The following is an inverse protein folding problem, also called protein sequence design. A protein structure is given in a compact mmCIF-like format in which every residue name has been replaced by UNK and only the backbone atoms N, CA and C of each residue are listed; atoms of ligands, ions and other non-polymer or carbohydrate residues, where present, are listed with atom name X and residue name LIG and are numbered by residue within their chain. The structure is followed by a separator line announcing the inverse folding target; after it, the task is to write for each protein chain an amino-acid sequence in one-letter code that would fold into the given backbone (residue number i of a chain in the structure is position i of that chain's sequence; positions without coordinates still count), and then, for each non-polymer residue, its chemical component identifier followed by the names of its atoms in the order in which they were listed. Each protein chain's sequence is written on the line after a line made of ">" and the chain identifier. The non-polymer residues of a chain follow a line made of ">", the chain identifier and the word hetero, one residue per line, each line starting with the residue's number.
data_IF_055942767842
#
_entry.id   IF_055942767842
#
_cell.length_a   1.000
_cell.length_b   1.000
_cell.length_c   1.000
_cell.angle_alpha   90.00
_cell.angle_beta   90.00
_cell.angle_gamma   90.00
#
_symmetry.space_group_name_H-M   'P 1'
#
loop_
_entity.id
_entity.type
_entity.pdbx_description
1 polymer ?
#
# COMPACT_ATOMS: atom_id res chain seq x y z
N UNK A 1 9.42 9.79 22.07
CA UNK A 1 8.48 7.70 22.00
C UNK A 1 9.96 7.29 22.93
N UNK A 2 9.19 6.16 23.85
CA UNK A 2 9.35 5.15 24.36
C UNK A 2 10.01 3.98 23.64
N UNK A 3 9.52 4.22 22.36
CA UNK A 3 9.98 2.44 21.75
C UNK A 3 10.86 2.98 20.78
N UNK A 4 11.81 2.05 20.53
CA UNK A 4 12.46 2.06 19.65
C UNK A 4 12.15 1.47 17.97
N UNK A 5 13.19 1.89 17.17
CA UNK A 5 12.78 1.12 15.51
C UNK A 5 12.77 -0.19 16.03
N UNK A 6 11.47 -0.42 14.73
CA UNK A 6 11.52 -1.93 14.50
C UNK A 6 10.55 -2.12 15.84
N UNK A 7 9.84 -1.13 16.37
CA UNK A 7 9.17 -1.85 18.00
C UNK A 7 8.09 -1.17 17.53
N UNK A 8 6.70 -1.34 18.18
CA UNK A 8 4.98 -0.86 18.10
C UNK A 8 4.57 -1.28 19.31
N UNK A 9 3.53 -0.42 19.63
CA UNK A 9 2.38 -0.67 20.54
C UNK A 9 1.41 -0.88 20.35
N UNK A 10 0.58 -2.14 20.37
CA UNK A 10 -0.60 -2.07 20.11
C UNK A 10 -1.53 -2.56 21.51
N UNK A 11 -3.20 -2.47 21.77
CA UNK A 11 -3.85 -3.26 22.49
C UNK A 11 -5.28 -3.16 22.02
N UNK A 12 -5.72 -4.00 21.73
CA UNK A 12 -7.02 -4.11 21.06
C UNK A 12 -7.96 -4.01 22.30
N UNK A 13 -9.13 -4.22 21.86
CA UNK A 13 -9.94 -4.37 22.71
C UNK A 13 -11.44 -5.52 21.58
N UNK A 14 -11.72 -6.28 22.35
CA UNK A 14 -12.47 -7.37 22.01
C UNK A 14 -13.97 -7.14 22.34
N UNK A 15 -15.04 -6.87 21.76
CA UNK A 15 -16.55 -6.55 22.51
C UNK A 15 -16.60 -5.49 24.23
N UNK A 16 -15.58 -5.08 23.46
CA UNK A 16 -15.28 -3.85 24.69
C UNK A 16 -14.84 -4.32 26.03
N UNK A 17 -13.78 -5.28 25.90
CA UNK A 17 -12.92 -6.01 26.74
C UNK A 17 -11.31 -6.10 26.05
N UNK A 18 -10.31 -5.60 27.17
CA UNK A 18 -9.18 -5.39 26.46
C UNK A 18 -8.64 -6.72 26.34
N UNK A 19 -7.63 -7.07 25.32
CA UNK A 19 -7.31 -7.85 24.80
C UNK A 19 -6.16 -8.38 24.47
N UNK A 20 -5.28 -9.35 25.72
CA UNK A 20 -4.17 -9.36 25.59
C UNK A 20 -3.33 -10.39 24.51
N UNK A 21 -2.33 -9.88 24.26
CA UNK A 21 -1.57 -10.32 23.01
C UNK A 21 -0.19 -11.13 23.32
N UNK A 22 -0.68 -12.71 22.91
CA UNK A 22 0.53 -12.90 23.84
C UNK A 22 1.74 -13.38 22.64
N UNK A 23 1.55 -12.65 21.69
CA UNK A 23 2.85 -13.19 20.78
C UNK A 23 3.63 -11.47 20.52
N UNK A 24 5.06 -11.94 20.44
CA UNK A 24 5.88 -10.48 20.72
C UNK A 24 6.31 -10.34 19.27
N UNK A 25 5.83 -10.61 17.97
CA UNK A 25 5.54 -10.27 16.59
C UNK A 25 4.53 -9.83 16.06
N UNK A 26 4.07 -8.64 14.97
CA UNK A 26 3.28 -8.79 14.29
C UNK A 26 3.23 -8.32 12.94
N UNK A 27 2.70 -8.47 12.03
CA UNK A 27 2.62 -7.69 10.81
C UNK A 27 1.96 -6.77 10.56
N UNK A 28 1.96 -5.46 10.14
CA UNK A 28 1.17 -4.45 10.00
C UNK A 28 1.49 -3.87 8.27
N UNK A 29 0.02 -3.84 7.70
CA UNK A 29 -0.72 -3.05 6.53
C UNK A 29 -1.19 -2.26 6.34
N UNK A 30 -1.44 -1.65 5.02
CA UNK A 30 -2.25 -0.91 4.82
C UNK A 30 -2.97 -1.41 3.71
N UNK A 31 -4.14 -1.12 3.44
CA UNK A 31 -4.93 -1.19 2.28
C UNK A 31 -4.98 -0.27 0.81
N UNK A 32 -4.57 -0.32 -0.08
CA UNK A 32 -4.74 -1.24 -1.09
C UNK A 32 -2.97 -1.27 -0.61
N UNK A 33 -2.29 -2.52 -0.64
CA UNK A 33 -0.99 -3.14 -0.33
C UNK A 33 -0.48 -4.36 -2.04
N UNK A 34 0.31 -3.30 -2.33
CA UNK A 34 1.06 -3.37 -3.91
C UNK A 34 2.35 -3.98 -4.00
N UNK A 35 3.21 -3.25 -3.25
CA UNK A 35 4.29 -3.46 -3.26
C UNK A 35 5.05 -4.71 -2.10
N UNK A 36 5.56 -5.86 -2.44
CA UNK A 36 5.56 -7.05 -1.59
C UNK A 36 6.06 -6.30 0.17
N UNK A 37 7.00 -4.92 0.20
CA UNK A 37 7.38 -4.58 0.99
C UNK A 37 6.45 -3.42 1.88
N UNK A 38 5.32 -3.63 1.42
CA UNK A 38 4.21 -3.20 2.46
C UNK A 38 4.00 -3.27 3.26
N UNK A 39 4.28 -4.47 3.79
CA UNK A 39 3.70 -5.43 4.37
C UNK A 39 5.21 -5.19 5.24
N UNK A 40 4.79 -5.13 7.18
CA UNK A 40 6.00 -4.85 7.47
C UNK A 40 5.72 -5.65 9.07
N UNK A 41 6.86 -6.69 9.15
CA UNK A 41 6.65 -7.56 10.38
C UNK A 41 7.79 -6.24 11.51
N UNK A 42 6.80 -6.23 12.68
CA UNK A 42 7.82 -5.57 14.01
C UNK A 42 7.54 -6.12 14.86
N UNK A 43 8.51 -5.89 16.01
CA UNK A 43 8.21 -6.27 17.08
C UNK A 43 7.01 -5.71 18.58
N UNK A 44 5.95 -6.25 18.81
CA UNK A 44 4.78 -5.98 19.62
C UNK A 44 5.54 -5.61 21.21
N UNK A 45 5.69 -4.43 21.38
CA UNK A 45 6.15 -4.43 22.98
C UNK A 45 4.64 -3.71 23.99
N UNK A 46 5.75 -4.00 24.85
CA UNK A 46 4.59 -3.06 26.10
C UNK A 46 5.33 -2.43 27.01
N UNK A 47 4.88 -1.17 27.16
CA UNK A 47 5.57 0.21 27.96
C UNK A 47 4.48 0.59 29.17
N UNK A 48 5.17 1.02 30.25
CA UNK A 48 3.99 1.32 31.38
C UNK A 48 3.36 2.55 30.57
N UNK A 49 4.33 3.92 30.03
CA UNK A 49 3.67 5.31 29.56
C UNK A 49 2.65 4.56 28.40
N UNK A 50 2.64 3.48 28.06
CA UNK A 50 1.46 3.67 26.65
C UNK A 50 0.41 2.93 26.99
N UNK A 51 0.56 2.12 28.27
CA UNK A 51 -0.66 1.40 29.36
C UNK A 51 -2.09 2.72 29.06
N UNK A 52 -2.19 3.58 28.66
CA UNK A 52 -3.58 4.28 28.51
C UNK A 52 -3.85 4.29 27.57
N UNK A 53 -3.08 3.60 25.88
CA UNK A 53 -3.16 3.79 24.74
C UNK A 53 -4.08 2.46 24.20
N UNK A 54 -5.50 2.43 23.79
CA UNK A 54 -6.43 1.20 23.28
C UNK A 54 -6.86 1.78 22.04
N UNK A 55 -6.94 0.87 20.87
CA UNK A 55 -7.61 0.40 19.53
C UNK A 55 -6.59 1.49 18.74
N UNK A 56 -5.46 1.87 19.19
CA UNK A 56 -4.44 2.42 18.13
C UNK A 56 -3.45 2.04 18.20
N UNK A 57 -2.35 1.77 16.68
CA UNK A 57 -0.88 1.23 16.98
C UNK A 57 -0.26 2.37 17.35
N UNK A 58 1.03 2.52 18.09
CA UNK A 58 1.47 3.61 18.33
C UNK A 58 3.28 3.30 17.48
N UNK A 59 3.53 3.81 16.50
CA UNK A 59 4.49 3.80 16.25
C UNK A 59 5.56 4.29 16.79
N UNK A 60 7.22 4.10 16.79
CA UNK A 60 8.72 4.74 17.23
C UNK A 60 9.11 5.90 15.90
N UNK A 61 8.87 7.13 17.11
CA UNK A 61 9.21 8.63 16.35
C UNK A 61 11.08 8.76 16.16
N UNK A 62 11.74 7.16 16.42
CA UNK A 62 12.87 6.68 16.22
C UNK A 62 13.68 6.09 14.82
N UNK A 63 14.28 6.28 14.44
CA UNK A 63 14.88 5.29 13.19
C UNK A 63 15.32 6.29 11.73
N UNK A 64 15.51 5.47 10.55
CA UNK A 64 15.92 5.76 9.29
C UNK A 64 14.49 6.19 8.46
N UNK A 65 13.56 6.09 9.14
CA UNK A 65 12.77 6.38 7.90
C UNK A 65 11.01 5.66 8.83
N UNK A 66 10.13 6.64 8.79
CA UNK A 66 8.79 6.60 9.95
C UNK A 66 8.55 5.12 9.12
N UNK A 67 7.93 4.07 10.14
CA UNK A 67 7.36 3.10 10.12
C UNK A 67 6.01 3.28 8.98
N UNK A 68 4.89 4.63 9.06
CA UNK A 68 3.47 4.44 8.58
C UNK A 68 4.25 4.67 6.89
N UNK A 69 5.67 5.61 6.73
CA UNK A 69 6.16 6.11 5.76
C UNK A 69 6.48 4.13 4.98
N UNK A 70 6.68 3.21 5.81
CA UNK A 70 7.18 2.14 4.80
C UNK A 70 6.20 1.17 4.80
N UNK A 71 5.04 1.49 5.34
CA UNK A 71 3.53 0.60 4.72
C UNK A 71 2.87 1.43 3.85
N UNK A 72 2.70 1.02 2.22
CA UNK A 72 2.18 1.60 1.34
C UNK A 72 2.12 2.93 1.45
N UNK A 73 3.32 4.13 1.68
CA UNK A 73 3.36 5.68 1.95
C UNK A 73 2.28 6.18 2.73
N UNK A 74 1.87 5.28 3.87
CA UNK A 74 1.24 5.90 4.91
C UNK A 74 1.46 7.34 5.45
N UNK A 75 0.48 8.27 6.16
CA UNK A 75 0.88 9.03 6.95
C UNK A 75 -0.44 8.60 8.43
N UNK A 76 0.14 9.82 9.02
CA UNK A 76 -0.86 9.61 10.83
C UNK A 76 -2.02 10.67 10.42
N UNK A 77 -2.67 11.05 9.32
CA UNK A 77 -3.67 12.09 9.49
C UNK A 77 -5.29 11.34 9.78
N UNK A 78 -5.14 9.80 9.49
CA UNK A 78 -6.10 8.94 9.95
C UNK A 78 -6.50 7.99 8.88
N UNK A 79 -4.97 7.77 8.37
CA UNK A 79 -5.02 5.86 7.57
C UNK A 79 -5.33 4.84 9.02
N UNK A 80 -5.85 3.56 8.55
CA UNK A 80 -6.18 2.64 8.89
C UNK A 80 -4.77 1.49 8.81
N UNK A 81 -4.66 0.69 9.56
CA UNK A 81 -3.92 -0.72 9.64
C UNK A 81 -4.22 -1.91 9.94
N UNK A 82 -4.04 -2.86 8.94
CA UNK A 82 -4.25 -4.26 9.20
C UNK A 82 -3.34 -5.02 10.33
N UNK A 83 -3.80 -5.21 11.36
CA UNK A 83 -2.44 -5.61 12.02
C UNK A 83 -2.47 -6.64 12.42
N UNK A 84 -1.76 -7.59 12.36
CA UNK A 84 -2.20 -9.17 13.00
C UNK A 84 -0.74 -9.89 13.62
N UNK A 85 -1.18 -10.73 14.22
CA UNK A 85 -0.05 -10.99 15.55
C UNK A 85 -0.40 -12.60 15.66
N UNK A 86 -1.23 -13.43 14.74
CA UNK A 86 -1.37 -14.56 14.23
C UNK A 86 0.26 -15.37 14.04
N UNK A 87 1.38 -16.11 14.57
CA UNK A 87 2.38 -16.70 14.13
C UNK A 87 1.95 -18.12 12.83
N UNK A 88 1.44 -18.22 12.42
CA UNK A 88 0.90 -18.75 11.26
C UNK A 88 0.92 -17.79 10.17
N UNK A 89 0.15 -16.96 10.31
CA UNK A 89 0.16 -15.87 8.72
C UNK A 89 0.75 -14.55 8.67
N UNK A 90 2.02 -14.76 9.76
CA UNK A 90 3.42 -13.90 9.79
C UNK A 90 4.27 -14.39 8.69
N UNK A 91 4.86 -13.48 8.04
CA UNK A 91 5.12 -13.66 6.78
C UNK A 91 6.98 -14.09 7.28
N UNK A 92 7.45 -15.60 6.75
CA UNK A 92 8.90 -15.69 7.10
C UNK A 92 9.94 -14.97 5.88
N UNK A 93 9.48 -14.08 5.06
CA UNK A 93 10.10 -13.16 4.75
C UNK A 93 9.52 -11.61 4.12
N UNK A 94 10.79 -10.99 4.48
CA UNK A 94 10.38 -9.53 4.33
C UNK A 94 10.91 -9.19 3.16
N UNK A 95 10.35 -8.05 2.67
CA UNK A 95 11.05 -7.49 1.45
C UNK A 95 11.47 -5.83 2.19
N UNK A 96 11.91 -5.27 1.17
CA UNK A 96 12.51 -3.61 1.45
C UNK A 96 10.94 -3.07 1.05
N UNK A 97 10.71 -2.13 1.99
CA UNK A 97 9.64 -1.28 1.28
C UNK A 97 10.35 -0.14 0.46
N UNK A 98 9.03 0.43 -0.45
CA UNK A 98 9.22 0.99 -1.81
C UNK A 98 9.77 2.31 -1.22
N UNK A 99 10.47 3.23 -2.02
CA UNK A 99 10.44 4.70 -1.58
C UNK A 99 9.03 5.47 -2.23
N UNK A 100 8.32 5.86 -1.11
CA UNK A 100 6.82 6.53 -1.04
C UNK A 100 7.59 8.15 -1.03
N UNK A 101 8.37 8.52 -1.50
CA UNK A 101 8.56 9.81 -1.00
C UNK A 101 7.92 10.78 -2.35
N UNK A 102 7.43 11.75 -1.86
CA UNK A 102 6.36 12.21 -2.45
C UNK A 102 7.33 12.80 -3.57
N UNK A 103 7.31 12.80 -5.06
CA UNK A 103 8.29 14.00 -6.12
C UNK A 103 7.91 15.11 -5.87
N UNK A 104 9.01 16.08 -5.90
CA UNK A 104 9.12 17.16 -5.24
C UNK A 104 7.39 18.70 -5.78
N UNK A 105 7.19 19.07 -4.46
CA UNK A 105 5.52 19.85 -4.73
C UNK A 105 5.88 20.90 -6.34
N UNK A 106 4.92 21.13 -6.84
CA UNK A 106 5.02 21.88 -8.02
C UNK A 106 5.03 23.18 -7.33
N UNK A 107 5.92 24.23 -7.66
CA UNK A 107 5.51 25.35 -7.53
C UNK A 107 4.50 25.56 -7.24
N UNK A 108 3.31 26.32 -6.25
CA UNK A 108 2.48 27.13 -6.07
C UNK A 108 2.29 28.00 -7.17
N UNK A 109 1.69 28.66 -7.86
CA UNK A 109 1.20 29.86 -8.72
C UNK A 109 0.15 30.12 -7.72
N UNK A 110 0.59 31.53 -7.44
CA UNK A 110 0.47 32.20 -6.59
C UNK A 110 -1.33 32.97 -7.00
N UNK A 111 -1.57 32.47 -8.22
CA UNK A 111 -3.21 33.03 -8.66
C UNK A 111 -4.04 31.67 -8.87
N UNK A 112 -5.19 30.76 -8.43
CA UNK A 112 -6.04 30.12 -8.91
C UNK A 112 -6.65 31.11 -9.69
N UNK A 113 -7.18 30.50 -11.08
CA UNK A 113 -8.16 31.09 -11.52
C UNK A 113 -9.64 30.28 -11.46
N UNK A 114 -10.61 30.73 -11.25
CA UNK A 114 -11.78 30.04 -11.77
C UNK A 114 -11.88 29.13 -12.92
N UNK A 115 -11.43 29.49 -13.94
CA UNK A 115 -11.60 28.53 -15.24
C UNK A 115 -10.38 27.21 -14.81
N UNK A 116 -9.39 27.57 -14.36
CA UNK A 116 -8.32 26.30 -13.96
C UNK A 116 -9.30 25.38 -12.42
N UNK A 117 -10.00 25.94 -11.83
CA UNK A 117 -10.40 25.26 -10.83
C UNK A 117 -11.80 24.19 -11.73
N UNK A 118 -12.55 24.86 -12.44
CA UNK A 118 -13.57 24.20 -13.17
C UNK A 118 -12.82 23.32 -14.48
N UNK A 119 -11.74 23.90 -14.98
CA UNK A 119 -10.81 22.52 -15.64
C UNK A 119 -10.29 21.34 -15.07
N UNK A 120 -9.74 22.10 -13.66
CA UNK A 120 -9.25 20.49 -12.60
C UNK A 120 -10.17 19.39 -12.16
N UNK A 121 -11.88 20.21 -11.65
CA UNK A 121 -12.62 19.29 -11.90
C UNK A 121 -13.31 18.75 -12.67
N UNK A 122 -13.28 19.09 -13.53
CA UNK A 122 -14.27 18.53 -15.11
C UNK A 122 -13.17 17.61 -15.59
N UNK A 123 -11.79 17.59 -15.14
CA UNK A 123 -10.99 16.60 -15.65
C UNK A 123 -10.34 15.41 -14.56
N UNK A 124 -10.79 15.69 -13.80
CA UNK A 124 -10.41 14.76 -12.26
C UNK A 124 -11.06 13.36 -12.00
N UNK A 125 -11.66 12.91 -12.69
CA UNK A 125 -12.73 11.68 -12.44
C UNK A 125 -11.85 11.25 -14.42
N UNK A 126 -11.76 11.43 -15.23
CA UNK A 126 -10.90 11.01 -16.75
C UNK A 126 -9.05 10.80 -16.19
N UNK A 127 -8.64 11.61 -15.13
CA UNK A 127 -7.29 11.18 -15.07
C UNK A 127 -7.16 10.33 -13.85
N UNK A 128 -8.20 10.23 -13.06
CA UNK A 128 -7.82 8.72 -12.22
C UNK A 128 -7.61 7.65 -12.54
N UNK A 129 -6.14 7.60 -13.26
CA UNK A 129 -6.11 6.05 -12.93
C UNK A 129 -5.76 4.88 -12.35
N UNK A 130 -5.93 5.07 -11.16
CA UNK A 130 -5.74 3.91 -9.75
C UNK A 130 -6.61 2.49 -10.05
N UNK A 131 -7.83 2.91 -10.73
CA UNK A 131 -8.75 1.78 -10.76
C UNK A 131 -8.48 0.76 -12.05
N UNK A 132 -7.37 1.17 -13.24
CA UNK A 132 -7.37 0.60 -14.08
C UNK A 132 -5.88 -0.33 -13.75
N UNK A 133 -5.18 0.90 -12.89
CA UNK A 133 -3.65 0.07 -12.60
C UNK A 133 -4.01 -1.03 -11.90
N UNK A 134 -5.03 -0.80 -10.51
CA UNK A 134 -5.44 -1.90 -9.51
C UNK A 134 -5.96 -3.17 -10.46
N UNK A 135 -6.56 -3.28 -11.66
CA UNK A 135 -7.50 -3.99 -12.63
C UNK A 135 -6.27 -4.66 -13.26
N UNK A 136 -4.79 -4.20 -14.00
CA UNK A 136 -3.90 -4.65 -14.35
C UNK A 136 -3.03 -5.06 -13.37
N UNK A 137 -2.82 -5.08 -12.53
CA UNK A 137 -1.48 -5.26 -11.19
C UNK A 137 -2.84 -6.65 -10.81
N UNK A 138 -3.89 -6.98 -10.92
CA UNK A 138 -4.50 -8.59 -10.53
C UNK A 138 -4.40 -8.87 -11.55
N UNK A 139 -4.50 -8.90 -12.42
CA UNK A 139 -4.44 -9.82 -13.47
C UNK A 139 -2.83 -10.00 -13.90
N UNK A 140 -1.53 -9.48 -13.62
CA UNK A 140 -0.01 -9.77 -13.94
C UNK A 140 0.26 -10.67 -12.32
N UNK A 141 -0.36 -9.72 -11.64
CA UNK A 141 -0.51 -10.96 -10.37
C UNK A 141 -0.84 -12.28 -9.94
N UNK A 142 -2.40 -12.63 -10.99
CA UNK A 142 -3.00 -13.65 -10.90
C UNK A 142 -1.84 -14.80 -12.07
N UNK A 143 -1.36 -14.30 -12.87
CA UNK A 143 -1.14 -15.04 -13.97
C UNK A 143 0.31 -15.49 -13.81
N UNK A 144 1.39 -14.04 -13.12
CA UNK A 144 2.81 -14.26 -12.95
C UNK A 144 3.21 -14.14 -11.55
N UNK A 145 2.22 -13.75 -10.63
CA UNK A 145 2.70 -14.01 -9.19
C UNK A 145 2.51 -12.56 -9.07
N UNK A 146 2.80 -12.06 -7.53
CA UNK A 146 2.76 -11.19 -7.28
C UNK A 146 4.72 -10.43 -6.74
N UNK A 147 5.45 -11.40 -7.29
CA UNK A 147 6.52 -11.02 -7.34
C UNK A 147 7.29 -10.77 -8.96
N UNK A 148 6.19 -10.94 -9.77
CA UNK A 148 6.44 -10.11 -11.20
C UNK A 148 7.18 -8.71 -11.58
N UNK A 149 8.16 -8.42 -12.46
CA UNK A 149 8.33 -7.24 -12.97
C UNK A 149 7.06 -6.15 -13.28
N UNK A 150 6.16 -6.89 -13.51
CA UNK A 150 4.76 -6.29 -13.98
C UNK A 150 4.18 -5.52 -12.61
N UNK A 151 3.84 -6.72 -11.73
CA UNK A 151 3.64 -6.26 -10.96
C UNK A 151 4.48 -5.05 -10.01
N UNK A 152 5.78 -5.18 -9.61
CA UNK A 152 6.69 -4.32 -8.65
C UNK A 152 6.01 -2.98 -9.61
N UNK A 153 6.08 -2.70 -11.15
CA UNK A 153 6.11 -1.37 -11.89
C UNK A 153 4.46 -0.90 -11.88
N UNK A 154 3.71 -1.81 -11.89
CA UNK A 154 2.53 -1.22 -11.60
C UNK A 154 2.17 -0.70 -10.25
N UNK A 155 2.62 -1.44 -9.13
CA UNK A 155 2.83 -0.78 -7.76
C UNK A 155 3.22 0.54 -7.18
N UNK A 156 4.40 0.79 -8.17
CA UNK A 156 5.44 2.07 -8.51
C UNK A 156 3.80 3.32 -9.02
N UNK A 157 3.85 2.65 -10.39
CA UNK A 157 2.77 3.77 -10.85
C UNK A 157 1.20 4.19 -9.87
N UNK A 158 1.26 2.69 -9.18
CA UNK A 158 -0.30 3.49 -8.64
C UNK A 158 0.36 4.40 -7.63
N UNK A 159 1.48 3.92 -6.71
CA UNK A 159 1.59 5.36 -5.97
C UNK A 159 1.49 6.94 -6.41
N UNK A 160 2.71 7.10 -7.66
CA UNK A 160 1.76 8.27 -8.44
C UNK A 160 0.70 8.56 -8.49
N UNK A 161 -0.04 7.23 -9.21
CA UNK A 161 -1.64 8.05 -9.24
C UNK A 161 -2.46 8.37 -8.23
N UNK A 162 -1.74 7.92 -7.13
CA UNK A 162 -3.23 8.23 -5.40
C UNK A 162 -2.47 9.90 -5.54
N UNK A 163 -1.21 10.00 -5.72
CA UNK A 163 -0.82 11.58 -5.38
C UNK A 163 -0.85 12.34 -6.83
N UNK A 164 -0.92 11.86 -7.85
CA UNK A 164 -1.48 12.76 -8.88
C UNK A 164 -2.08 13.78 -9.29
N UNK A 165 -3.46 13.44 -8.25
CA UNK A 165 -4.52 14.96 -7.92
C UNK A 165 -3.84 15.87 -6.78
N UNK A 166 -2.61 15.64 -6.13
CA UNK A 166 -2.15 16.74 -5.60
C UNK A 166 -0.79 17.29 -6.46
N UNK A 167 -0.49 16.82 -7.09
CA UNK A 167 0.58 17.36 -8.05
C UNK A 167 0.46 17.40 -9.17
N UNK A 168 -0.95 17.70 -9.90
CA UNK A 168 -1.02 17.65 -11.34
C UNK A 168 -0.50 16.67 -12.37
N UNK A 169 0.01 16.01 -11.85
CA UNK A 169 0.72 15.09 -12.57
C UNK A 169 0.07 14.28 -13.46
N UNK A 170 0.59 14.06 -14.90
CA UNK A 170 -0.39 13.21 -15.18
C UNK A 170 0.08 11.64 -15.77
N UNK A 171 -0.60 10.44 -15.09
CA UNK A 171 -0.31 9.21 -15.30
C UNK A 171 -0.40 8.20 -16.94
N UNK A 172 0.72 7.85 -17.02
CA UNK A 172 0.52 6.90 -18.45
C UNK A 172 0.76 5.52 -17.90
N UNK A 173 0.34 4.81 -18.19
CA UNK A 173 0.63 3.27 -18.14
C UNK A 173 1.78 2.65 -19.71
N UNK A 174 2.98 2.35 -19.21
CA UNK A 174 3.67 1.56 -20.26
C UNK A 174 2.38 0.56 -21.22
N UNK A 175 2.91 0.49 -22.33
CA UNK A 175 1.59 -0.36 -23.02
C UNK A 175 2.62 -1.83 -22.83
N UNK A 176 3.34 -2.10 -22.14
CA UNK A 176 4.05 -3.17 -21.85
C UNK A 176 3.64 -4.02 -20.31
N UNK A 177 2.62 -3.50 -19.88
CA UNK A 177 1.97 -3.32 -18.45
C UNK A 177 0.09 -3.47 -18.81
N UNK A 178 0.04 -3.17 -19.93
CA UNK A 178 -1.11 -3.34 -20.30
C UNK A 178 -1.50 -5.03 -20.83
N UNK A 179 -2.47 -5.71 -19.85
CA UNK A 179 -3.24 -6.99 -20.37
C UNK A 179 -3.41 -7.04 -21.96
N UNK A 180 -3.32 -8.05 -22.27
CA UNK A 180 -3.85 -8.44 -23.87
C UNK A 180 -5.65 -8.27 -23.40
N UNK A 181 -6.16 -8.30 -24.64
CA UNK A 181 -8.02 -7.76 -24.79
C UNK A 181 -8.30 -8.85 -23.81
N UNK A 182 -9.65 -8.96 -23.20
CA UNK A 182 -10.04 -9.85 -22.59
C UNK A 182 -10.46 -11.34 -23.76
N UNK A 183 -10.94 -11.13 -25.04
CA UNK A 183 -10.97 -12.46 -25.80
C UNK A 183 -9.72 -12.86 -26.03
N UNK A 184 -8.60 -11.94 -26.40
CA UNK A 184 -7.26 -12.84 -26.29
C UNK A 184 -6.81 -13.66 -24.85
N UNK A 185 -7.36 -13.32 -23.87
CA UNK A 185 -7.01 -13.66 -22.46
C UNK A 185 -8.08 -15.17 -22.10
N UNK A 186 -9.19 -15.33 -23.11
CA UNK A 186 -9.76 -16.57 -22.83
C UNK A 186 -9.65 -17.40 -24.24
N UNK A 187 -8.62 -17.31 -25.09
CA UNK A 187 -7.93 -18.04 -26.14
C UNK A 187 -6.82 -18.51 -25.92
N UNK A 188 -6.02 -17.51 -24.41
CA UNK A 188 -4.93 -18.35 -24.21
C UNK A 188 -5.23 -18.91 -22.86
N UNK A 189 -6.20 -19.35 -22.19
CA UNK A 189 -6.66 -19.97 -21.09
C UNK A 189 -7.00 -21.23 -21.30
N UNK A 190 -7.87 -21.50 -22.72
CA UNK A 190 -8.40 -22.52 -23.39
C UNK A 190 -7.07 -23.13 -23.68
N UNK A 191 -6.28 -22.56 -24.56
CA UNK A 191 -4.79 -23.01 -24.77
C UNK A 191 -3.78 -24.03 -23.80
N UNK A 192 -3.88 -23.24 -22.79
CA UNK A 192 -3.01 -23.33 -21.72
C UNK A 192 -3.32 -24.75 -20.71
N UNK A 193 -4.91 -24.45 -20.53
CA UNK A 193 -5.88 -26.03 -20.33
C UNK A 193 -5.41 -27.25 -20.99
N UNK A 194 -5.23 -27.15 -22.37
CA UNK A 194 -5.81 -28.25 -23.67
C UNK A 194 -3.72 -28.72 -23.15
N UNK A 195 -2.82 -27.74 -22.98
CA UNK A 195 -1.54 -28.36 -22.91
C UNK A 195 -1.38 -28.73 -21.43
N UNK A 196 -1.74 -28.92 -20.54
CA UNK A 196 -1.83 -28.76 -19.16
C UNK A 196 -2.20 -30.60 -19.22
N UNK A 197 -2.92 -30.94 -19.98
CA UNK A 197 -3.86 -32.33 -19.81
C UNK A 197 -2.75 -33.68 -21.01
N UNK A 198 -1.58 -33.12 -21.52
CA UNK A 198 -0.66 -34.34 -22.06
C UNK A 198 0.64 -34.07 -21.26
#
# INVERSE_FOLDING_TARGET
>A
SVLKSGEVYFRPTFNGRQFMIDSKICFVAKSPSYHLGDIRVLKLTSYQELEHLYDVIVFPTKGQRPHPNEIAGSDLDGDKYLICWDNDLIPKQTNKPMNYNSTAKVQESELITREEMISHFANAQKNNQSGIIDNYYNYWANLLGVKSTQCRRLAELFSEAVDAPKTGQKIRIPSELKPPRKEEQQLNNEMTSIETIQ
#
